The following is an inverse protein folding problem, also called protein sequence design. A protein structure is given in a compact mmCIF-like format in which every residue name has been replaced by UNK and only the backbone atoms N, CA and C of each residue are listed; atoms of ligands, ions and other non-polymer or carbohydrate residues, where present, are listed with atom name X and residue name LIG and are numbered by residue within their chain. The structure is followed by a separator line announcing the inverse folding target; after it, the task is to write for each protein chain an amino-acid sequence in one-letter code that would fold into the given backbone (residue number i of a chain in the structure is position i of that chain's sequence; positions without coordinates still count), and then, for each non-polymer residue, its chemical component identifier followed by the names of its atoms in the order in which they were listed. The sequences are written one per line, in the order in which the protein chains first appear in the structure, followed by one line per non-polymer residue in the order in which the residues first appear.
data_IF_432213682874
#
_entry.id   IF_432213682874
#
_cell.length_a   1.000
_cell.length_b   1.000
_cell.length_c   1.000
_cell.angle_alpha   90.00
_cell.angle_beta   90.00
_cell.angle_gamma   90.00
#
_symmetry.space_group_name_H-M   'P 1'
#
loop_
_entity.id
_entity.type
_entity.pdbx_description
1 polymer ?
#
# COMPACT_ATOMS: atom_id res chain seq x y z
N UNK A 1 18.82 -39.57 51.62
CA UNK A 1 18.53 -38.51 51.71
C UNK A 1 18.19 -37.22 50.77
N UNK A 2 17.44 -36.93 49.98
CA UNK A 2 17.10 -35.58 49.31
C UNK A 2 16.18 -35.62 47.88
N UNK A 3 15.29 -36.90 47.89
CA UNK A 3 14.10 -36.79 46.95
C UNK A 3 12.39 -36.30 47.80
N UNK A 4 12.86 -35.89 48.67
CA UNK A 4 11.55 -35.04 48.88
C UNK A 4 11.75 -33.15 48.65
N UNK A 5 13.25 -33.03 49.13
CA UNK A 5 13.13 -31.28 48.34
C UNK A 5 12.74 -30.89 46.62
N UNK A 6 13.11 -31.88 46.08
CA UNK A 6 13.13 -31.95 44.45
C UNK A 6 11.83 -31.73 44.15
N UNK A 7 10.82 -32.69 44.92
CA UNK A 7 9.70 -32.26 44.59
C UNK A 7 8.35 -31.37 44.96
N UNK A 8 8.97 -30.59 46.19
CA UNK A 8 7.96 -29.52 46.82
C UNK A 8 9.58 -27.84 45.70
N UNK A 9 9.99 -27.98 44.77
CA UNK A 9 10.47 -26.99 44.01
C UNK A 9 9.81 -27.17 42.76
N UNK A 10 9.28 -28.60 42.15
CA UNK A 10 8.56 -28.88 41.24
C UNK A 10 7.30 -28.39 41.54
N UNK A 11 6.37 -28.69 42.61
CA UNK A 11 5.18 -27.94 42.83
C UNK A 11 5.00 -26.56 42.97
N UNK A 12 5.88 -25.83 43.05
CA UNK A 12 5.93 -24.38 43.67
C UNK A 12 6.29 -23.68 42.32
N UNK A 13 6.40 -24.12 40.83
CA UNK A 13 6.91 -23.15 39.99
C UNK A 13 5.61 -23.38 38.72
N UNK A 14 4.63 -24.11 39.09
CA UNK A 14 3.45 -24.01 38.48
C UNK A 14 2.14 -23.48 38.96
N UNK A 15 2.58 -22.12 39.27
CA UNK A 15 1.86 -20.98 39.80
C UNK A 15 1.42 -20.51 38.29
N UNK A 16 0.26 -21.69 38.11
CA UNK A 16 -0.91 -20.95 36.25
C UNK A 16 -1.02 -19.56 36.58
N UNK A 17 -0.54 -18.73 35.83
CA UNK A 17 -1.01 -17.57 35.65
C UNK A 17 -2.54 -17.77 35.76
N UNK A 18 -3.74 -16.70 36.22
CA UNK A 18 -4.65 -16.80 36.14
C UNK A 18 -5.38 -16.54 35.22
N UNK A 19 -5.58 -17.92 34.42
CA UNK A 19 -6.62 -17.49 33.13
C UNK A 19 -8.13 -17.67 33.36
N UNK A 20 -8.72 -16.58 33.06
CA UNK A 20 -10.72 -16.50 33.08
C UNK A 20 -10.74 -17.70 31.79
N UNK A 21 -11.51 -18.63 32.25
CA UNK A 21 -12.15 -19.74 30.78
C UNK A 21 -13.58 -19.04 30.22
N UNK A 22 -13.45 -18.54 29.41
CA UNK A 22 -15.03 -18.70 28.43
C UNK A 22 -16.01 -19.47 28.24
N UNK A 23 -16.16 -19.99 28.77
CA UNK A 23 -17.86 -21.22 27.50
C UNK A 23 -18.87 -20.52 27.28
N UNK A 24 -18.50 -20.28 26.04
CA UNK A 24 -19.81 -19.75 25.32
C UNK A 24 -20.43 -20.86 24.26
N UNK A 25 -21.89 -21.11 25.08
CA UNK A 25 -22.66 -21.98 24.65
C UNK A 25 -23.27 -21.02 23.22
N UNK A 26 -23.44 -21.47 22.45
CA UNK A 26 -24.28 -21.18 21.12
C UNK A 26 -25.32 -22.50 20.42
N UNK A 27 -26.46 -21.60 19.99
CA UNK A 27 -26.98 -23.22 19.35
C UNK A 27 -26.80 -23.18 17.81
N UNK A 28 -26.55 -24.12 17.16
CA UNK A 28 -26.04 -24.33 16.06
C UNK A 28 -26.90 -23.46 15.51
N UNK A 29 -26.61 -22.19 14.34
CA UNK A 29 -27.03 -22.05 13.82
C UNK A 29 -27.62 -23.17 11.97
N UNK A 30 -28.78 -22.22 11.55
CA UNK A 30 -29.42 -23.52 10.58
C UNK A 30 -28.85 -23.54 9.17
N UNK A 31 -27.17 -23.62 9.09
CA UNK A 31 -26.80 -24.10 8.17
C UNK A 31 -26.14 -24.96 7.97
N UNK A 32 -25.86 -26.08 9.21
CA UNK A 32 -24.85 -27.39 8.94
C UNK A 32 -26.33 -28.35 9.20
N UNK A 33 -27.37 -28.52 8.39
CA UNK A 33 -27.74 -29.79 8.29
C UNK A 33 -26.97 -30.95 7.28
N UNK A 34 -26.27 -31.44 8.17
CA UNK A 34 -25.49 -32.75 7.58
C UNK A 34 -25.51 -34.23 9.16
N UNK A 35 -26.29 -34.87 9.16
CA UNK A 35 -26.33 -35.94 10.33
C UNK A 35 -26.36 -35.65 11.50
N UNK A 36 -28.00 -36.20 11.40
CA UNK A 36 -28.69 -36.31 12.74
C UNK A 36 -27.77 -36.34 14.34
N UNK A 37 -28.28 -35.57 15.16
CA UNK A 37 -28.35 -36.21 16.87
C UNK A 37 -28.54 -34.73 17.48
N UNK A 38 -29.12 -34.89 18.15
CA UNK A 38 -29.75 -33.98 19.54
C UNK A 38 -29.73 -32.76 19.77
N UNK A 39 -30.66 -31.83 19.54
CA UNK A 39 -29.71 -29.99 19.61
C UNK A 39 -28.60 -29.76 21.05
N UNK A 40 -27.72 -30.12 20.59
CA UNK A 40 -26.49 -29.91 21.82
C UNK A 40 -26.30 -28.86 21.46
N UNK A 41 -26.15 -27.48 22.34
CA UNK A 41 -25.01 -26.59 22.39
C UNK A 41 -23.71 -27.18 22.37
N UNK A 42 -23.09 -25.91 21.36
CA UNK A 42 -22.01 -26.24 20.79
C UNK A 42 -20.92 -25.09 22.02
N UNK A 43 -20.33 -25.93 23.14
CA UNK A 43 -19.26 -24.75 24.07
C UNK A 43 -18.01 -24.74 23.03
N UNK A 44 -17.42 -23.64 23.06
CA UNK A 44 -16.15 -23.14 22.79
C UNK A 44 -15.50 -22.47 23.96
N UNK A 45 -14.58 -23.23 24.16
CA UNK A 45 -13.56 -22.25 25.30
C UNK A 45 -12.42 -21.13 24.91
N UNK A 46 -12.33 -20.49 25.19
CA UNK A 46 -11.24 -19.05 25.00
C UNK A 46 -11.00 -18.91 26.61
N UNK A 47 -9.65 -18.84 26.14
CA UNK A 47 -8.78 -18.49 27.56
C UNK A 47 -8.32 -17.45 27.31
N UNK A 48 -7.99 -16.39 28.38
CA UNK A 48 -8.10 -15.24 28.44
C UNK A 48 -6.91 -14.61 29.88
N UNK A 49 -6.28 -13.64 29.80
CA UNK A 49 -5.21 -13.41 31.27
C UNK A 49 -6.28 -12.46 31.80
N UNK A 50 -7.20 -12.94 33.05
CA UNK A 50 -7.80 -11.94 33.46
C UNK A 50 -7.77 -10.32 34.13
N UNK A 51 -6.57 -10.06 34.27
CA UNK A 51 -5.45 -9.10 34.39
C UNK A 51 -6.07 -8.01 33.09
N UNK A 52 -5.69 -8.67 31.50
CA UNK A 52 -6.23 -7.75 31.04
C UNK A 52 -7.75 -7.54 30.71
N UNK A 53 -8.06 -8.09 31.20
CA UNK A 53 -9.92 -7.84 30.91
C UNK A 53 -10.51 -6.99 31.69
N UNK A 54 -9.67 -6.38 32.90
CA UNK A 54 -10.38 -5.56 33.65
C UNK A 54 -9.38 -4.18 32.97
N UNK A 55 -8.60 -4.40 32.19
CA UNK A 55 -8.19 -2.51 31.79
C UNK A 55 -9.37 -2.20 31.25
N UNK A 56 -9.26 -0.75 31.34
CA UNK A 56 -10.57 0.25 30.77
C UNK A 56 -9.40 1.04 29.94
N UNK A 57 -9.76 0.68 28.17
CA UNK A 57 -8.82 1.69 27.65
C UNK A 57 -9.47 2.59 26.64
N UNK A 58 -8.70 4.15 26.86
CA UNK A 58 -9.70 5.38 26.22
C UNK A 58 -8.81 5.60 24.98
N UNK A 59 -9.59 5.96 24.27
CA UNK A 59 -9.58 6.37 22.46
C UNK A 59 -8.70 8.32 23.35
N UNK A 60 -7.78 8.50 22.05
CA UNK A 60 -7.25 10.23 22.30
C UNK A 60 -8.73 11.01 22.14
N UNK A 61 -8.72 12.24 23.04
CA UNK A 61 -9.72 13.37 22.37
C UNK A 61 -9.67 13.64 20.73
N UNK A 62 -11.00 13.52 20.69
CA UNK A 62 -11.88 13.71 19.26
C UNK A 62 -11.22 14.77 18.35
N UNK A 63 -10.42 15.92 19.03
CA UNK A 63 -10.11 17.01 18.36
C UNK A 63 -8.48 16.73 18.08
N UNK A 64 -7.94 15.26 18.59
CA UNK A 64 -6.41 15.18 18.37
C UNK A 64 -6.39 13.82 16.84
N UNK A 65 -7.32 13.54 16.75
CA UNK A 65 -7.85 12.54 15.42
C UNK A 65 -8.72 13.08 14.08
N UNK A 66 -8.56 12.84 13.06
CA UNK A 66 -9.96 12.82 11.83
C UNK A 66 -10.02 11.25 11.51
N UNK A 67 -11.09 10.97 10.76
CA UNK A 67 -11.56 9.78 10.64
C UNK A 67 -12.10 9.80 9.08
N UNK A 68 -11.79 9.38 8.11
CA UNK A 68 -12.97 8.91 6.68
C UNK A 68 -13.09 7.66 6.47
N UNK A 69 -14.33 7.25 6.66
CA UNK A 69 -15.19 6.94 6.44
C UNK A 69 -15.05 5.99 4.28
N UNK A 70 -14.43 5.05 4.05
CA UNK A 70 -14.11 4.60 2.83
C UNK A 70 -15.32 2.96 2.54
N UNK A 71 -15.71 3.09 1.41
CA UNK A 71 -16.50 1.88 0.81
C UNK A 71 -15.67 0.97 0.00
N UNK A 72 -15.61 -0.36 0.43
CA UNK A 72 -15.05 -1.44 -0.48
C UNK A 72 -16.11 -1.97 -1.31
N UNK A 73 -15.54 -2.65 -2.21
CA UNK A 73 -16.59 -3.57 -3.10
C UNK A 73 -17.67 -4.14 -2.37
N UNK A 74 -17.46 -5.38 -1.51
CA UNK A 74 -18.46 -5.69 -1.02
C UNK A 74 -19.43 -4.81 -0.02
N UNK A 75 -19.38 -3.42 -0.35
CA UNK A 75 -19.92 -2.45 0.27
C UNK A 75 -19.79 -2.72 2.03
N UNK A 76 -19.00 -3.46 2.35
CA UNK A 76 -18.55 -2.90 3.63
C UNK A 76 -17.92 -1.79 3.83
N UNK A 77 -17.75 -0.96 4.94
CA UNK A 77 -16.98 -0.05 5.37
C UNK A 77 -15.44 -0.19 5.81
N UNK A 78 -14.55 0.65 5.62
CA UNK A 78 -13.80 0.56 6.25
C UNK A 78 -12.95 1.90 6.60
N UNK A 79 -12.25 2.37 8.02
CA UNK A 79 -12.05 3.81 8.05
C UNK A 79 -10.75 3.76 8.19
N UNK A 80 -10.24 5.06 8.02
CA UNK A 80 -9.03 5.42 7.93
C UNK A 80 -8.85 6.39 9.18
N UNK A 81 -8.30 6.54 10.28
CA UNK A 81 -7.90 6.84 11.29
C UNK A 81 -6.40 7.80 11.16
N UNK A 82 -6.53 8.92 11.06
CA UNK A 82 -5.06 10.35 11.21
C UNK A 82 -5.22 10.68 12.87
N UNK A 83 -3.97 10.63 13.38
CA UNK A 83 -3.55 10.84 14.71
C UNK A 83 -3.00 12.43 14.17
N UNK A 84 -3.43 13.43 14.60
CA UNK A 84 -2.69 14.64 14.08
C UNK A 84 -1.69 14.84 14.55
N UNK A 85 -1.49 15.04 15.50
CA UNK A 85 0.23 15.39 16.46
C UNK A 85 1.39 13.87 16.03
N UNK A 86 1.08 13.13 15.77
CA UNK A 86 2.71 12.16 15.27
C UNK A 86 1.58 11.75 14.00
N UNK A 87 1.04 12.59 13.12
CA UNK A 87 1.00 12.19 11.23
C UNK A 87 0.92 11.00 11.14
N UNK A 88 -0.11 9.41 12.08
CA UNK A 88 0.14 8.41 11.85
C UNK A 88 -1.43 7.69 11.65
N UNK A 89 -1.28 6.51 10.67
CA UNK A 89 -2.23 6.29 9.50
C UNK A 89 -2.63 5.11 10.69
N UNK A 90 -4.09 4.80 10.52
CA UNK A 90 -4.71 3.25 10.92
C UNK A 90 -5.62 3.24 10.36
N UNK A 91 -5.45 2.04 9.48
CA UNK A 91 -6.69 1.36 8.80
C UNK A 91 -7.61 0.41 9.36
N UNK A 92 -8.95 0.53 9.54
CA UNK A 92 -9.22 -0.14 10.41
C UNK A 92 -10.82 -1.13 9.68
N UNK A 93 -11.10 -2.54 9.78
CA UNK A 93 -11.99 -2.78 9.31
C UNK A 93 -13.50 -2.17 9.90
N UNK A 94 -14.40 -2.62 9.35
CA UNK A 94 -15.75 -2.30 10.17
C UNK A 94 -15.39 -2.99 11.65
N UNK A 95 -15.35 -4.48 12.26
CA UNK A 95 -15.29 -4.95 13.32
C UNK A 95 -14.25 -3.84 14.32
N UNK A 96 -13.03 -3.67 13.38
CA UNK A 96 -11.74 -3.05 14.24
C UNK A 96 -12.34 -1.62 14.99
N UNK A 97 -12.79 -0.99 14.24
CA UNK A 97 -13.80 0.33 14.16
C UNK A 97 -14.84 0.47 15.13
N UNK A 98 -15.59 -0.79 15.27
CA UNK A 98 -16.85 -0.86 16.62
C UNK A 98 -15.91 -1.30 17.72
N UNK A 99 -14.86 -1.56 17.48
CA UNK A 99 -13.42 -2.00 18.64
C UNK A 99 -13.04 -0.79 19.58
N UNK A 100 -12.79 -0.11 18.44
CA UNK A 100 -12.13 1.62 18.73
C UNK A 100 -13.71 2.49 19.60
N UNK A 101 -14.72 2.33 19.00
CA UNK A 101 -15.62 3.14 19.33
C UNK A 101 -15.72 2.65 20.74
N UNK A 102 -15.77 1.42 21.72
CA UNK A 102 -15.88 1.05 22.54
C UNK A 102 -14.89 1.45 23.50
N UNK A 103 -13.73 1.91 23.10
CA UNK A 103 -12.82 2.56 23.64
C UNK A 103 -12.97 3.56 24.17
N UNK A 104 -13.72 4.13 25.11
CA UNK A 104 -14.38 5.12 25.64
C UNK A 104 -13.65 5.45 27.35
N UNK A 105 -12.85 4.78 28.04
CA UNK A 105 -12.22 4.46 28.94
C UNK A 105 -13.26 3.88 30.32
N UNK A 106 -14.36 4.03 29.69
CA UNK A 106 -15.49 3.16 30.84
C UNK A 106 -15.97 1.64 30.96
N UNK A 107 -15.79 1.16 29.74
CA UNK A 107 -16.24 0.27 29.36
C UNK A 107 -14.33 -0.70 29.78
N UNK A 108 -14.72 -1.94 30.51
CA UNK A 108 -13.62 -2.39 30.49
C UNK A 108 -13.17 -3.78 29.35
N UNK A 109 -12.44 -4.29 29.04
CA UNK A 109 -11.67 -4.82 27.94
C UNK A 109 -12.98 -6.24 27.75
N UNK A 110 -13.33 -6.59 28.74
CA UNK A 110 -14.64 -7.59 29.03
C UNK A 110 -16.08 -7.23 28.23
N UNK A 111 -16.22 -5.94 28.77
CA UNK A 111 -17.64 -5.31 28.20
C UNK A 111 -17.29 -4.86 26.91
N UNK A 112 -16.18 -4.81 26.19
CA UNK A 112 -15.69 -4.77 24.66
C UNK A 112 -15.82 -5.87 24.38
N UNK A 113 -15.43 -6.99 24.74
CA UNK A 113 -15.27 -8.07 24.15
C UNK A 113 -16.73 -8.65 24.34
N UNK A 114 -17.76 -8.83 25.05
CA UNK A 114 -18.75 -8.79 25.27
C UNK A 114 -19.67 -8.06 24.27
N UNK A 115 -19.61 -7.16 23.82
CA UNK A 115 -20.38 -6.11 23.10
C UNK A 115 -20.13 -6.29 21.61
N UNK A 116 -18.62 -6.73 21.53
CA UNK A 116 -17.97 -7.47 20.35
C UNK A 116 -18.46 -8.93 19.83
N UNK A 117 -18.69 -9.67 20.82
CA UNK A 117 -19.18 -10.90 20.38
C UNK A 117 -21.19 -11.00 20.12
N UNK A 118 -21.86 -10.01 20.99
CA UNK A 118 -23.23 -9.68 20.84
C UNK A 118 -23.53 -9.10 18.97
N UNK A 119 -22.36 -8.61 19.01
CA UNK A 119 -22.82 -7.70 17.73
C UNK A 119 -22.26 -8.52 16.25
N UNK A 120 -20.81 -9.54 16.54
CA UNK A 120 -20.50 -9.77 15.35
C UNK A 120 -20.65 -11.55 14.88
N UNK A 121 -20.98 -12.12 16.55
CA UNK A 121 -21.71 -13.75 16.73
C UNK A 121 -20.15 -14.36 17.10
N UNK A 122 -19.44 -13.75 16.42
CA UNK A 122 -17.63 -14.70 16.68
C UNK A 122 -16.69 -13.83 17.68
N UNK A 123 -15.94 -14.65 18.45
CA UNK A 123 -15.52 -14.01 19.59
C UNK A 123 -13.87 -14.86 19.15
N UNK A 124 -12.41 -13.67 18.63
CA UNK A 124 -11.49 -13.93 18.93
C UNK A 124 -10.68 -13.05 19.36
N UNK A 125 -10.46 -13.29 20.67
CA UNK A 125 -9.67 -12.37 21.82
C UNK A 125 -8.30 -11.90 20.99
N UNK A 126 -7.80 -13.11 20.10
CA UNK A 126 -6.52 -12.19 19.33
C UNK A 126 -6.76 -11.41 18.03
N UNK A 127 -7.86 -11.14 17.83
CA UNK A 127 -8.19 -9.74 17.21
C UNK A 127 -8.52 -8.40 17.95
N UNK A 128 -8.71 -8.68 19.33
CA UNK A 128 -9.01 -7.63 20.01
C UNK A 128 -7.31 -7.27 20.60
N UNK A 129 -6.47 -8.15 20.67
CA UNK A 129 -4.90 -8.02 21.21
C UNK A 129 -4.13 -7.47 19.77
N UNK A 130 -4.63 -8.06 19.01
CA UNK A 130 -3.72 -7.47 17.74
C UNK A 130 -4.42 -6.25 17.63
N UNK A 131 -5.47 -5.64 17.92
CA UNK A 131 -6.38 -4.22 17.13
C UNK A 131 -5.94 -3.03 18.31
N UNK A 132 -5.41 -3.88 19.78
CA UNK A 132 -5.06 -2.96 20.86
C UNK A 132 -3.73 -2.68 20.52
N UNK A 133 -2.66 -3.67 20.09
CA UNK A 133 -1.15 -3.34 20.02
C UNK A 133 -1.16 -2.40 18.44
N UNK A 134 -1.75 -2.57 17.65
CA UNK A 134 -1.51 -1.64 16.45
C UNK A 134 -2.08 0.03 17.14
N UNK A 135 -3.57 0.24 17.71
CA UNK A 135 -3.84 0.82 18.24
C UNK A 135 -3.18 2.00 19.02
N UNK A 136 -2.33 1.70 20.10
CA UNK A 136 -1.43 2.02 20.78
C UNK A 136 -0.10 2.47 20.14
N UNK A 137 0.40 1.42 18.78
CA UNK A 137 1.81 1.93 18.45
C UNK A 137 1.20 3.15 17.74
N UNK A 138 -0.06 2.96 17.14
CA UNK A 138 -0.26 4.52 16.57
C UNK A 138 -0.92 5.47 17.71
N UNK A 139 -0.49 5.46 18.95
CA UNK A 139 -0.84 6.66 19.62
C UNK A 139 -2.68 6.75 20.00
N UNK A 140 -3.36 5.60 19.10
CA UNK A 140 -4.64 6.44 19.36
C UNK A 140 -5.54 5.96 19.80
N UNK A 141 -4.84 5.11 21.30
CA UNK A 141 -5.67 4.60 22.78
C UNK A 141 -4.79 5.01 23.49
N UNK A 142 -4.53 5.26 24.76
CA UNK A 142 -4.09 5.34 26.37
C UNK A 142 -4.99 4.48 27.22
N UNK A 143 -3.94 3.30 27.01
CA UNK A 143 -4.20 2.36 28.54
C UNK A 143 -3.54 2.22 29.76
N UNK A 144 -4.04 3.04 30.43
CA UNK A 144 -3.69 2.76 32.09
C UNK A 144 -2.73 1.65 32.15
N UNK A 145 -1.00 1.96 32.61
CA UNK A 145 -0.09 1.31 32.95
C UNK A 145 -0.46 0.93 34.34
N UNK A 146 -0.87 -0.84 34.45
CA UNK A 146 -0.15 -1.46 35.44
C UNK A 146 0.77 -2.18 34.75
N UNK A 147 1.88 -2.40 35.79
CA UNK A 147 2.64 -3.17 35.51
C UNK A 147 2.71 -4.28 34.72
N UNK A 148 1.74 -5.17 35.37
CA UNK A 148 0.92 -6.59 34.66
C UNK A 148 0.97 -6.53 33.01
N UNK A 149 0.18 -5.35 32.72
CA UNK A 149 0.27 -5.02 31.40
C UNK A 149 1.38 -4.90 30.48
N UNK A 150 2.46 -4.40 31.05
CA UNK A 150 3.47 -3.75 30.50
C UNK A 150 3.97 -5.24 30.07
N UNK A 151 4.04 -6.45 30.43
CA UNK A 151 4.61 -7.53 30.52
C UNK A 151 4.21 -8.89 29.49
N UNK A 152 2.86 -8.70 29.10
CA UNK A 152 1.63 -9.31 28.15
C UNK A 152 2.21 -8.89 27.04
N UNK A 153 2.42 -7.27 26.48
CA UNK A 153 2.29 -7.11 25.45
C UNK A 153 3.60 -6.08 24.67
N UNK A 154 4.58 -7.01 25.22
CA UNK A 154 6.38 -6.44 25.25
C UNK A 154 6.78 -8.04 24.56
N UNK A 155 6.54 -9.06 24.25
CA UNK A 155 7.10 -10.44 24.32
C UNK A 155 7.00 -10.66 22.65
N UNK A 156 7.76 -9.55 21.63
CA UNK A 156 7.75 -9.88 20.35
C UNK A 156 9.29 -9.70 20.51
N UNK A 157 10.42 -10.28 20.10
CA UNK A 157 11.58 -9.81 20.04
C UNK A 157 11.95 -9.54 18.48
N UNK A 158 12.42 -8.21 18.83
CA UNK A 158 13.00 -7.11 17.62
C UNK A 158 14.12 -8.32 17.50
N UNK A 159 14.31 -9.00 16.55
CA UNK A 159 15.32 -9.45 15.85
C UNK A 159 16.21 -8.64 15.73
N UNK A 160 17.54 -8.89 15.40
CA UNK A 160 19.26 -8.35 15.45
C UNK A 160 18.97 -8.01 13.40
N UNK A 161 17.99 -8.48 13.13
CA UNK A 161 18.14 -8.11 11.56
C UNK A 161 17.49 -7.38 11.48
N UNK A 162 16.05 -6.74 12.13
CA UNK A 162 15.38 -5.84 11.95
C UNK A 162 15.95 -4.47 12.09
N UNK A 163 16.78 -4.81 13.28
CA UNK A 163 17.33 -2.79 13.92
C UNK A 163 18.65 -3.08 13.05
N UNK A 164 19.47 -4.03 12.11
CA UNK A 164 20.17 -3.67 11.17
C UNK A 164 19.51 -3.10 9.70
N UNK A 165 18.30 -3.92 9.31
CA UNK A 165 17.59 -3.16 8.51
C UNK A 165 16.70 -1.97 8.60
N UNK A 166 16.20 -1.72 9.82
CA UNK A 166 16.30 -0.16 9.99
C UNK A 166 17.27 1.29 9.98
N UNK A 167 18.30 0.27 10.09
CA UNK A 167 19.56 1.34 10.03
C UNK A 167 20.03 1.94 8.78
N UNK A 168 19.85 0.71 7.89
CA UNK A 168 20.09 0.92 6.42
C UNK A 168 18.99 2.06 5.41
N UNK A 169 17.71 1.70 6.20
CA UNK A 169 16.86 3.04 5.65
C UNK A 169 16.65 4.20 6.34
N UNK A 170 17.81 4.78 6.73
CA UNK A 170 18.17 5.95 7.41
C UNK A 170 19.59 6.65 6.10
N UNK A 171 18.97 6.43 5.16
CA UNK A 171 19.44 7.08 3.65
C UNK A 171 18.63 7.86 3.19
N UNK A 172 17.74 8.45 3.85
CA UNK A 172 16.10 8.88 3.73
C UNK A 172 16.11 10.40 3.76
N UNK A 173 17.06 11.18 2.75
CA UNK A 173 17.28 12.40 2.61
C UNK A 173 15.49 13.29 2.68
N UNK A 174 14.86 13.68 3.21
CA UNK A 174 14.10 14.17 4.00
C UNK A 174 13.55 15.54 3.84
N UNK A 175 13.01 16.02 2.84
CA UNK A 175 12.43 17.63 3.05
C UNK A 175 11.30 17.49 3.89
N UNK A 176 11.23 18.24 5.43
CA UNK A 176 10.32 18.40 5.94
C UNK A 176 9.68 19.79 5.35
N UNK A 177 8.53 20.03 5.74
CA UNK A 177 7.86 21.86 5.78
C UNK A 177 8.20 21.90 4.40
N UNK A 178 7.68 21.06 3.62
CA UNK A 178 7.56 21.70 1.84
C UNK A 178 6.11 21.65 1.77
N UNK A 179 5.26 22.00 2.44
CA UNK A 179 3.86 22.21 2.00
C UNK A 179 3.45 23.51 1.64
N UNK A 180 3.92 24.39 2.51
CA UNK A 180 3.84 25.84 2.24
C UNK A 180 5.03 26.51 0.70
N UNK A 181 5.59 25.50 0.40
CA UNK A 181 6.39 25.83 -0.70
C UNK A 181 6.08 25.26 -2.27
N UNK A 182 5.09 24.35 -2.11
CA UNK A 182 4.24 23.46 -2.95
C UNK A 182 3.26 24.44 -2.99
N UNK A 183 2.38 25.14 -1.86
CA UNK A 183 1.47 25.77 -1.92
C UNK A 183 1.58 26.89 -2.59
N UNK A 184 2.24 27.47 -2.39
CA UNK A 184 3.07 28.68 -2.95
C UNK A 184 2.81 28.28 -4.53
N UNK A 185 4.02 27.26 -5.32
CA UNK A 185 3.62 27.09 -6.12
C UNK A 185 2.27 26.63 -7.12
N UNK A 186 1.58 25.59 -6.29
CA UNK A 186 0.37 25.65 -6.78
C UNK A 186 -0.24 26.39 -7.35
N UNK A 187 -0.38 27.78 -6.10
CA UNK A 187 -1.19 28.77 -6.30
C UNK A 187 -1.10 29.57 -7.67
N UNK A 188 0.37 29.59 -8.37
CA UNK A 188 0.65 30.32 -9.81
C UNK A 188 0.64 29.29 -10.69
N UNK A 189 0.78 27.61 -10.47
CA UNK A 189 0.35 26.94 -11.70
C UNK A 189 -0.89 26.24 -11.11
N UNK A 190 -1.75 27.37 -10.80
CA UNK A 190 -3.05 26.60 -10.77
C UNK A 190 -4.13 26.42 -11.65
N UNK A 191 -4.26 27.55 -12.93
CA UNK A 191 -4.29 27.17 -14.40
C UNK A 191 -4.28 25.99 -15.06
N UNK A 192 -3.18 25.35 -14.42
CA UNK A 192 -2.88 24.13 -15.33
C UNK A 192 -3.98 22.97 -14.71
N UNK A 193 -4.74 23.27 -13.65
CA UNK A 193 -6.00 22.42 -13.35
C UNK A 193 -7.16 22.47 -13.71
N UNK A 194 -7.44 23.21 -14.75
CA UNK A 194 -8.73 23.77 -15.42
C UNK A 194 -8.82 23.27 -16.21
N UNK A 195 -10.33 23.20 -16.99
CA UNK A 195 -10.97 22.33 -17.82
C UNK A 195 -10.31 23.12 -19.38
N UNK A 196 -10.07 24.26 -19.42
CA UNK A 196 -9.04 24.05 -20.73
C UNK A 196 -7.50 24.30 -20.75
N UNK A 197 -6.48 23.85 -19.99
CA UNK A 197 -5.89 23.17 -19.69
C UNK A 197 -5.90 21.67 -19.68
N UNK A 198 -6.42 20.95 -19.66
CA UNK A 198 -6.83 19.20 -19.75
C UNK A 198 -7.17 19.32 -21.21
N UNK A 199 -8.19 20.14 -22.24
CA UNK A 199 -8.06 20.09 -23.47
C UNK A 199 -6.98 20.27 -24.24
N UNK A 200 -6.32 21.06 -24.00
CA UNK A 200 -4.69 21.57 -24.18
C UNK A 200 -4.00 19.76 -24.47
N UNK A 201 -3.84 19.14 -22.69
CA UNK A 201 -3.31 18.03 -22.26
C UNK A 201 -3.53 17.06 -23.62
N UNK A 202 -4.97 17.16 -23.44
CA UNK A 202 -5.68 15.87 -24.84
C UNK A 202 -4.75 16.10 -26.11
N UNK A 203 -5.25 17.25 -26.77
CA UNK A 203 -4.54 17.56 -27.95
C UNK A 203 -2.81 17.70 -27.96
N UNK A 204 -1.94 17.79 -27.28
CA UNK A 204 -0.59 17.40 -26.91
C UNK A 204 -0.64 16.05 -27.05
N UNK A 205 -1.20 15.18 -26.19
CA UNK A 205 -1.02 13.86 -25.80
C UNK A 205 -1.46 13.54 -27.96
N UNK A 206 -2.48 13.90 -28.26
CA UNK A 206 -2.85 13.18 -29.08
C UNK A 206 -1.89 13.17 -30.83
N UNK A 207 -1.42 14.83 -30.42
CA UNK A 207 -0.37 15.36 -31.82
C UNK A 207 0.60 14.52 -31.60
N UNK A 208 1.00 14.37 -29.78
CA UNK A 208 2.44 13.52 -29.52
C UNK A 208 2.65 11.82 -30.23
N UNK A 209 1.35 11.23 -30.24
CA UNK A 209 1.15 9.75 -30.54
C UNK A 209 1.22 9.92 -32.48
N UNK A 210 0.74 10.98 -32.69
CA UNK A 210 1.06 10.95 -34.25
C UNK A 210 2.71 11.37 -34.68
N UNK A 211 3.15 11.74 -33.63
CA UNK A 211 4.50 12.54 -33.72
C UNK A 211 5.30 10.82 -33.56
N UNK A 212 4.90 10.61 -32.59
CA UNK A 212 5.65 9.14 -32.39
C UNK A 212 5.91 8.28 -33.44
N UNK A 213 4.62 8.15 -33.80
CA UNK A 213 4.03 6.36 -35.16
C UNK A 213 4.94 7.38 -36.24
N UNK A 214 4.56 8.48 -36.38
CA UNK A 214 5.05 9.40 -38.34
C UNK A 214 6.78 9.14 -37.77
N UNK A 215 7.55 9.39 -36.80
CA UNK A 215 9.11 9.42 -36.24
C UNK A 215 9.54 7.86 -36.40
N UNK A 216 8.89 6.78 -35.73
CA UNK A 216 9.33 5.24 -36.12
C UNK A 216 9.06 5.36 -37.10
N UNK A 217 8.39 5.57 -38.05
CA UNK A 217 8.04 5.27 -39.92
C UNK A 217 9.30 5.82 -40.74
N UNK A 218 10.54 6.92 -40.25
CA UNK A 218 11.44 6.96 -40.45
C UNK A 218 12.83 6.92 -40.46
N UNK A 219 12.74 5.60 -39.44
CA UNK A 219 14.07 4.76 -38.79
C UNK A 219 14.65 5.46 -38.08
N UNK A 220 14.09 6.87 -37.23
CA UNK A 220 15.02 7.62 -36.63
C UNK A 220 15.08 6.50 -35.07
N UNK A 221 15.96 6.98 -34.70
CA UNK A 221 17.14 6.38 -33.10
C UNK A 221 18.25 5.50 -33.53
N UNK A 222 18.44 4.84 -34.44
CA UNK A 222 19.39 3.83 -35.23
C UNK A 222 20.83 5.10 -35.01
N UNK A 223 20.96 6.22 -35.56
CA UNK A 223 21.83 6.78 -35.50
C UNK A 223 22.29 7.51 -34.32
N UNK A 224 21.54 7.41 -33.13
CA UNK A 224 21.84 8.07 -31.81
C UNK A 224 22.37 6.70 -31.22
N UNK A 225 22.73 5.54 -31.71
CA UNK A 225 22.95 4.31 -31.25
C UNK A 225 24.92 4.24 -31.63
N UNK A 226 24.67 4.90 -33.03
CA UNK A 226 26.04 4.78 -33.78
C UNK A 226 27.28 6.14 -33.67
N UNK A 227 27.15 6.78 -32.40
CA UNK A 227 27.73 8.19 -32.31
C UNK A 227 28.65 7.99 -31.11
N UNK A 228 29.58 8.57 -31.19
CA UNK A 228 30.51 8.15 -29.76
C UNK A 228 30.14 9.36 -28.77
N UNK A 229 28.80 8.77 -27.98
CA UNK A 229 27.46 9.28 -26.79
C UNK A 229 28.76 9.60 -25.81
N UNK A 230 29.69 9.56 -25.58
CA UNK A 230 29.70 10.78 -24.34
C UNK A 230 29.62 11.36 -23.87
N UNK A 231 29.07 12.51 -24.70
CA UNK A 231 28.28 13.96 -24.12
C UNK A 231 26.72 13.93 -24.28
N UNK A 232 26.42 12.72 -24.71
CA UNK A 232 24.57 13.16 -25.25
C UNK A 232 24.20 12.30 -23.85
N UNK A 233 24.93 10.96 -23.34
CA UNK A 233 24.56 10.09 -21.85
C UNK A 233 24.27 11.13 -20.66
N UNK A 234 25.19 12.14 -20.55
CA UNK A 234 24.72 13.08 -19.53
C UNK A 234 23.21 13.94 -19.52
N UNK A 235 23.53 14.42 -20.70
CA UNK A 235 22.53 15.19 -21.03
C UNK A 235 20.82 14.07 -20.48
N UNK A 236 21.08 13.31 -21.73
CA UNK A 236 19.52 12.53 -21.11
C UNK A 236 19.22 11.57 -19.81
N UNK A 237 20.58 11.46 -19.28
CA UNK A 237 20.23 11.33 -17.44
C UNK A 237 19.66 12.35 -16.91
N UNK A 238 20.56 13.44 -17.15
CA UNK A 238 19.47 14.89 -16.54
C UNK A 238 18.24 15.11 -17.24
N UNK A 239 17.72 15.04 -18.05
CA UNK A 239 16.32 15.18 -18.90
C UNK A 239 15.34 14.04 -17.74
N UNK A 240 15.83 12.61 -17.75
CA UNK A 240 15.40 11.62 -16.96
C UNK A 240 15.62 11.91 -15.70
N UNK A 241 15.80 12.51 -15.41
CA UNK A 241 16.02 13.00 -13.47
C UNK A 241 14.98 13.96 -13.47
N UNK A 242 15.46 15.17 -14.61
CA UNK A 242 14.29 16.18 -14.49
C UNK A 242 13.00 15.81 -14.59
N UNK A 243 12.55 14.95 -15.48
CA UNK A 243 11.26 14.29 -15.70
C UNK A 243 11.21 13.56 -14.74
N UNK A 244 11.18 12.87 -13.79
CA UNK A 244 11.51 12.05 -12.48
C UNK A 244 11.03 12.98 -11.43
N UNK A 245 11.53 14.11 -11.60
CA UNK A 245 11.36 15.20 -10.09
C UNK A 245 9.87 16.09 -10.84
N UNK A 246 9.61 16.64 -12.01
CA UNK A 246 8.60 17.24 -12.22
C UNK A 246 6.99 15.94 -12.00
N UNK A 247 7.70 14.53 -12.71
CA UNK A 247 6.41 13.50 -11.74
C UNK A 247 5.75 13.41 -10.59
N UNK A 248 7.01 13.19 -9.66
CA UNK A 248 6.64 13.47 -8.40
C UNK A 248 6.12 14.92 -7.83
N UNK A 249 6.82 16.21 -8.45
CA UNK A 249 6.12 17.58 -7.77
C UNK A 249 4.17 17.33 -8.83
N UNK A 250 4.34 16.73 -9.69
CA UNK A 250 2.74 16.80 -10.07
C UNK A 250 1.80 15.82 -9.32
N UNK A 251 2.30 14.78 -8.75
CA UNK A 251 1.72 14.34 -7.15
C UNK A 251 1.31 15.36 -6.44
N UNK A 252 2.62 15.96 -5.92
CA UNK A 252 2.30 17.11 -5.01
C UNK A 252 1.27 18.05 -5.63
N UNK A 253 1.21 18.70 -6.47
CA UNK A 253 0.30 19.73 -6.71
C UNK A 253 -0.70 19.50 -6.92
N UNK A 254 -1.06 17.86 -7.62
CA UNK A 254 -2.27 17.34 -7.24
C UNK A 254 -2.92 17.16 -6.08
N UNK A 255 -2.38 16.59 -5.32
CA UNK A 255 -2.36 16.69 -3.65
C UNK A 255 -2.97 18.55 -3.10
N UNK A 256 -2.11 19.05 -3.83
CA UNK A 256 -3.16 20.49 -3.40
C UNK A 256 -4.40 20.60 -4.09
N UNK A 257 -4.06 20.25 -5.15
CA UNK A 257 -5.57 20.74 -5.75
C UNK A 257 -6.95 20.34 -5.16
N UNK A 258 -6.46 19.56 -4.62
CA UNK A 258 -7.76 19.04 -3.53
C UNK A 258 -7.65 19.04 -2.09
N UNK A 259 -6.83 20.10 -1.48
CA UNK A 259 -6.69 20.38 -0.38
C UNK A 259 -6.10 19.69 0.11
N UNK A 260 -5.69 18.79 0.24
CA UNK A 260 -4.72 18.16 0.84
C UNK A 260 -3.23 18.44 1.29
N UNK A 261 -2.60 18.13 2.28
CA UNK A 261 -0.98 18.19 2.46
C UNK A 261 -0.23 17.49 1.74
N UNK A 262 1.14 18.16 1.41
CA UNK A 262 2.11 17.71 1.23
C UNK A 262 3.37 17.47 2.33
N UNK A 263 3.48 16.55 3.12
CA UNK A 263 4.19 16.32 4.57
C UNK A 263 5.49 16.16 3.81
N UNK A 264 6.29 15.64 2.79
CA UNK A 264 7.57 15.66 2.37
C UNK A 264 7.78 15.32 1.21
N UNK A 265 9.15 16.03 0.65
CA UNK A 265 9.25 15.61 -0.78
C UNK A 265 11.01 15.06 -0.37
N UNK A 266 11.19 13.96 -0.50
CA UNK A 266 12.77 13.33 -0.21
C UNK A 266 13.04 12.69 -1.53
N UNK A 267 14.61 11.89 -0.96
CA UNK A 267 15.27 11.24 -2.07
C UNK A 267 15.56 10.09 -1.20
N UNK A 268 15.29 8.69 -1.49
CA UNK A 268 15.71 7.79 -1.38
C UNK A 268 15.95 6.41 -2.07
N UNK A 269 16.22 5.24 -1.56
CA UNK A 269 16.84 4.43 -2.62
C UNK A 269 15.73 3.26 -2.79
N UNK A 270 14.73 3.03 -3.62
CA UNK A 270 13.77 2.09 -4.34
C UNK A 270 14.23 1.14 -4.13
N UNK A 271 13.39 0.19 -3.08
CA UNK A 271 14.49 -1.70 -3.56
C UNK A 271 15.86 -1.36 -2.87
N UNK A 272 16.22 -0.58 -2.19
CA UNK A 272 17.85 -0.14 -1.73
C UNK A 272 18.61 -0.22 -3.27
N UNK A 273 18.39 0.09 -4.60
CA UNK A 273 19.02 -0.49 -5.78
C UNK A 273 19.20 0.60 -6.03
N UNK A 274 17.63 1.57 -6.64
CA UNK A 274 17.43 2.75 -7.60
C UNK A 274 16.94 3.79 -6.58
N UNK A 275 18.05 4.71 -7.18
CA UNK A 275 17.72 5.95 -6.49
C UNK A 275 16.61 6.99 -6.94
N UNK A 276 15.36 7.34 -6.40
CA UNK A 276 14.33 7.35 -6.34
C UNK A 276 13.97 9.07 -5.75
N UNK A 277 13.15 9.72 -6.43
CA UNK A 277 12.68 10.79 -5.51
C UNK A 277 11.18 10.93 -5.47
N UNK A 278 10.94 10.91 -4.27
CA UNK A 278 9.04 11.16 -3.37
C UNK A 278 8.59 12.08 -3.07
N UNK A 279 7.40 12.06 -3.12
CA UNK A 279 6.57 13.04 -3.02
C UNK A 279 5.44 12.28 -1.82
N UNK A 280 5.56 13.12 -0.31
CA UNK A 280 4.89 12.33 0.63
C UNK A 280 3.09 12.93 0.62
N UNK A 281 2.18 12.01 -0.28
CA UNK A 281 1.16 12.52 -0.27
C UNK A 281 0.00 11.61 0.47
N UNK A 282 0.24 11.01 1.47
CA UNK A 282 0.02 10.10 2.58
C UNK A 282 -1.38 10.66 2.52
N UNK A 283 -1.69 11.90 3.08
CA UNK A 283 -2.86 12.71 3.53
C UNK A 283 -3.96 12.62 2.66
N UNK A 284 -3.36 12.29 1.23
CA UNK A 284 -4.67 11.67 0.27
C UNK A 284 -5.26 10.55 0.59
N UNK A 285 -5.03 9.67 1.78
CA UNK A 285 -6.04 8.55 2.34
C UNK A 285 -7.48 9.35 3.44
N UNK A 286 -7.02 10.34 3.46
CA UNK A 286 -8.27 11.12 3.75
C UNK A 286 -9.04 12.21 3.04
N UNK A 287 -8.82 11.94 1.59
CA UNK A 287 -9.82 12.19 0.77
C UNK A 287 -10.20 10.87 -0.05
N UNK A 288 -11.49 11.86 -1.42
CA UNK A 288 -11.83 10.73 -1.69
C UNK A 288 -10.86 9.56 -2.99
N UNK A 289 -11.83 8.95 -3.23
CA UNK A 289 -11.23 7.91 -3.98
C UNK A 289 -10.86 7.92 -5.13
N UNK A 290 -11.98 9.18 -5.91
CA UNK A 290 -11.56 9.42 -7.40
C UNK A 290 -10.38 10.83 -7.34
N UNK A 291 -10.21 11.77 -5.90
CA UNK A 291 -9.35 12.37 -5.83
C UNK A 291 -8.06 11.63 -5.97
N UNK A 292 -7.99 10.46 -4.98
CA UNK A 292 -6.84 9.44 -4.97
C UNK A 292 -6.23 9.01 -6.38
N UNK A 293 -7.28 8.75 -6.87
CA UNK A 293 -7.06 7.83 -8.34
C UNK A 293 -6.51 9.25 -9.17
N UNK A 294 -6.72 10.17 -8.86
CA UNK A 294 -6.22 11.49 -9.81
C UNK A 294 -4.78 11.83 -9.71
N UNK A 295 -5.10 11.68 -8.18
CA UNK A 295 -3.42 12.11 -7.40
C UNK A 295 -2.39 10.69 -7.97
N UNK A 296 -2.65 9.79 -8.38
CA UNK A 296 -1.96 9.13 -8.48
C UNK A 296 -1.83 9.08 -10.54
N UNK A 297 -2.74 9.55 -10.94
CA UNK A 297 -2.67 9.56 -12.04
C UNK A 297 -1.82 10.77 -12.80
N UNK A 298 -1.68 11.79 -12.13
CA UNK A 298 -0.91 13.34 -11.75
C UNK A 298 0.44 12.89 -12.53
N UNK A 299 1.23 11.83 -11.71
CA UNK A 299 2.74 11.52 -12.13
C UNK A 299 3.05 11.16 -14.03
N UNK A 300 2.78 9.66 -13.64
CA UNK A 300 2.01 9.28 -15.45
C UNK A 300 1.73 10.54 -16.61
N UNK A 301 0.81 10.96 -16.29
CA UNK A 301 0.28 12.42 -17.05
C UNK A 301 1.38 13.38 -17.62
N UNK A 302 1.91 13.57 -16.14
CA UNK A 302 3.25 14.84 -16.77
C UNK A 302 4.65 14.19 -17.42
N UNK A 303 4.50 12.82 -17.32
CA UNK A 303 5.52 11.93 -18.24
C UNK A 303 4.95 11.80 -19.28
N UNK A 304 3.89 11.57 -19.29
CA UNK A 304 3.34 11.52 -20.85
C UNK A 304 3.23 12.77 -21.97
N UNK A 305 3.13 13.67 -21.11
CA UNK A 305 3.02 15.37 -22.00
C UNK A 305 4.50 15.37 -22.30
N UNK A 306 5.46 15.16 -21.04
CA UNK A 306 6.65 15.48 -21.60
C UNK A 306 7.58 14.44 -22.82
N UNK A 307 6.94 13.42 -22.94
CA UNK A 307 7.39 12.54 -24.32
C UNK A 307 6.41 12.98 -24.91
N UNK A 308 5.07 13.60 -25.00
CA UNK A 308 4.65 13.95 -26.36
C UNK A 308 5.09 14.98 -26.85
N UNK A 309 5.01 16.22 -25.93
CA UNK A 309 6.12 17.35 -26.54
C UNK A 309 7.32 17.18 -27.19
N UNK A 310 8.30 16.28 -26.61
CA UNK A 310 9.64 15.46 -26.68
C UNK A 310 9.49 15.35 -28.52
N UNK A 311 8.38 13.82 -28.84
CA UNK A 311 8.40 13.32 -30.10
C UNK A 311 8.02 14.62 -30.85
N UNK A 312 6.98 15.46 -30.84
CA UNK A 312 6.32 16.43 -31.53
C UNK A 312 7.85 17.33 -31.91
N UNK A 313 8.67 17.40 -31.17
CA UNK A 313 9.87 18.27 -31.36
C UNK A 313 10.67 17.44 -32.15
N UNK A 314 10.83 16.08 -32.34
CA UNK A 314 11.60 15.21 -32.57
C UNK A 314 11.00 15.33 -34.48
N UNK A 315 9.55 15.54 -34.46
CA UNK A 315 9.04 15.64 -35.60
C UNK A 315 8.99 16.70 -36.82
N UNK A 316 9.20 17.66 -35.56
CA UNK A 316 8.99 19.22 -36.64
C UNK A 316 11.01 19.09 -36.86
N UNK A 317 11.43 18.53 -36.20
CA UNK A 317 13.16 19.12 -36.17
C UNK A 317 13.51 18.21 -37.57
N UNK A 318 14.29 18.74 -38.91
CA UNK A 318 15.13 18.33 -39.73
C UNK A 318 15.47 16.82 -39.38
N UNK A 319 15.64 15.79 -40.30
CA UNK A 319 16.43 14.70 -39.95
C UNK A 319 17.64 14.31 -39.43
N UNK A 320 18.22 14.35 -38.79
CA UNK A 320 19.49 14.38 -38.35
C UNK A 320 19.57 13.47 -36.52
N UNK A 321 21.00 13.82 -35.81
CA UNK A 321 21.09 13.44 -34.45
C UNK A 321 20.16 14.34 -33.65
N UNK A 322 19.56 15.31 -33.54
CA UNK A 322 18.86 16.33 -32.50
C UNK A 322 17.44 15.84 -32.82
N UNK A 323 17.44 15.36 -33.77
CA UNK A 323 15.44 14.62 -34.59
C UNK A 323 15.52 13.79 -33.73
N UNK A 324 16.36 12.31 -33.91
CA UNK A 324 16.86 11.24 -33.35
C UNK A 324 17.15 11.13 -31.73
N UNK A 325 17.74 12.32 -31.41
CA UNK A 325 17.69 12.57 -29.80
C UNK A 325 16.44 12.61 -29.26
N UNK A 326 15.66 13.90 -29.54
CA UNK A 326 13.89 13.83 -29.01
C UNK A 326 13.63 13.07 -28.99
N UNK A 327 13.15 12.06 -30.62
CA UNK A 327 12.47 11.21 -30.52
C UNK A 327 13.15 9.45 -29.23
N UNK A 328 14.13 9.79 -29.21
CA UNK A 328 14.89 8.59 -28.22
C UNK A 328 14.44 8.71 -26.56
N UNK A 329 14.74 10.25 -26.30
CA UNK A 329 13.72 11.09 -25.15
C UNK A 329 12.31 10.78 -24.79
N UNK A 330 11.47 10.89 -26.46
CA UNK A 330 10.38 10.89 -26.21
C UNK A 330 9.74 9.07 -25.78
N UNK A 331 10.41 7.92 -26.73
CA UNK A 331 10.20 6.90 -26.55
C UNK A 331 10.44 6.22 -25.18
N UNK A 332 11.85 7.00 -24.83
CA UNK A 332 12.02 6.22 -23.19
C UNK A 332 10.98 6.42 -22.06
N UNK A 333 10.63 7.94 -22.32
CA UNK A 333 10.09 8.94 -21.17
C UNK A 333 8.73 7.92 -21.44
N UNK A 334 8.05 7.81 -22.54
CA UNK A 334 6.72 7.21 -22.54
C UNK A 334 6.66 6.25 -22.41
N UNK A 335 7.28 5.15 -22.32
CA UNK A 335 7.68 3.95 -22.07
C UNK A 335 7.54 3.88 -20.81
N UNK A 336 8.63 4.67 -19.65
CA UNK A 336 8.43 4.99 -18.51
C UNK A 336 7.25 5.38 -17.87
N UNK A 337 6.16 5.95 -18.35
CA UNK A 337 4.90 6.59 -17.99
C UNK A 337 4.05 5.20 -18.11
N UNK A 338 4.13 4.88 -19.28
CA UNK A 338 3.47 3.96 -19.22
C UNK A 338 4.00 2.57 -18.50
N UNK A 339 4.92 2.30 -18.19
CA UNK A 339 5.48 1.08 -17.30
C UNK A 339 4.81 1.56 -15.43
N UNK A 340 4.98 2.91 -15.59
CA UNK A 340 4.48 3.24 -14.05
C UNK A 340 2.74 3.17 -13.77
N UNK A 341 2.14 3.61 -15.04
CA UNK A 341 0.98 3.02 -15.20
C UNK A 341 0.28 1.55 -15.39
N UNK A 342 1.34 0.52 -15.25
CA UNK A 342 0.78 -0.61 -15.22
C UNK A 342 0.80 -0.94 -14.00
N UNK A 343 -0.14 -1.50 -13.75
CA UNK A 343 -0.28 -2.57 -12.24
C UNK A 343 0.50 -3.32 -11.86
N UNK A 344 1.74 -3.06 -11.74
CA UNK A 344 2.51 -4.54 -11.80
C UNK A 344 2.40 -5.07 -10.27
N UNK A 345 2.60 -6.76 -9.89
CA UNK A 345 2.71 -7.37 -8.76
C UNK A 345 4.09 -7.43 -7.92
N UNK A 346 4.98 -6.75 -8.67
CA UNK A 346 6.03 -7.19 -7.97
C UNK A 346 6.84 -5.58 -7.84
N UNK A 347 6.46 -4.80 -8.11
CA UNK A 347 6.66 -3.12 -8.49
C UNK A 347 5.42 -2.82 -7.76
N UNK A 348 6.04 -1.19 -6.90
CA UNK A 348 5.04 -0.27 -6.61
C UNK A 348 5.02 0.60 -7.86
N UNK A 349 3.80 0.70 -8.05
CA UNK A 349 3.24 1.96 -9.30
C UNK A 349 2.31 3.02 -9.26
N UNK A 350 2.46 3.65 -9.45
CA UNK A 350 0.88 4.69 -9.53
C UNK A 350 -0.33 3.88 -9.98
N UNK A 351 -0.29 2.85 -11.36
CA UNK A 351 -1.34 1.91 -11.66
C UNK A 351 -2.04 1.13 -10.72
N UNK A 352 -0.71 0.64 -10.20
CA UNK A 352 -1.37 -0.10 -8.80
C UNK A 352 -2.31 0.28 -8.07
N UNK A 353 -1.78 1.78 -7.38
CA UNK A 353 -2.88 2.75 -6.62
C UNK A 353 -3.92 2.88 -7.47
N UNK A 354 -4.27 3.52 -8.64
CA UNK A 354 -5.46 3.48 -9.18
C UNK A 354 -6.23 2.32 -9.24
N UNK A 355 -5.50 1.04 -9.99
CA UNK A 355 -6.34 -0.07 -10.05
C UNK A 355 -6.89 -0.68 -8.64
N UNK A 356 -6.57 -0.30 -7.63
CA UNK A 356 -6.47 -0.53 -6.38
C UNK A 356 -7.50 0.19 -5.85
N UNK A 357 -7.64 1.56 -5.94
CA UNK A 357 -8.99 2.50 -5.56
C UNK A 357 -9.76 2.22 -6.60
N UNK A 358 -9.35 1.63 -7.96
CA UNK A 358 -10.70 1.20 -8.97
C UNK A 358 -11.66 0.26 -8.62
N UNK A 359 -10.67 -0.83 -8.22
CA UNK A 359 -11.44 -1.76 -7.93
C UNK A 359 -12.09 -2.47 -6.20
N UNK A 360 -11.71 -0.89 -5.40
CA UNK A 360 -12.06 -0.94 -4.08
C UNK A 360 -11.58 -2.16 -3.39
N UNK A 361 -10.20 -2.66 -3.27
CA UNK A 361 -9.92 -3.77 -2.80
C UNK A 361 -8.42 -3.02 -2.06
N UNK A 362 -8.31 -2.83 -0.93
CA UNK A 362 -7.07 -2.37 -0.33
C UNK A 362 -6.24 -3.55 -0.26
N UNK A 363 -4.66 -3.05 -0.37
CA UNK A 363 -4.08 -4.38 -0.41
C UNK A 363 -4.08 -4.81 -1.27
N UNK A 364 -4.32 -4.93 -2.65
CA UNK A 364 -4.48 -5.72 -3.73
C UNK A 364 -3.32 -6.50 -3.97
N UNK A 365 -2.15 -5.74 -3.83
CA UNK A 365 -0.56 -6.54 -4.41
C UNK A 365 -0.58 -7.57 -3.17
N UNK A 366 -0.94 -7.07 -1.28
CA UNK A 366 -0.16 -7.90 -0.67
C UNK A 366 -1.54 -9.18 -0.80
N UNK A 367 -2.20 -9.01 -0.81
CA UNK A 367 -3.75 -10.19 -0.86
C UNK A 367 -3.52 -11.15 -1.65
N UNK A 368 -3.23 -10.79 -3.12
CA UNK A 368 -2.71 -11.60 -4.04
C UNK A 368 -1.60 -12.16 -4.03
N UNK A 369 -0.46 -11.64 -3.58
CA UNK A 369 0.66 -12.63 -3.36
C UNK A 369 0.77 -13.43 -2.50
N UNK A 370 0.01 -13.54 -1.28
CA UNK A 370 -0.54 -14.17 -0.34
C UNK A 370 -1.24 -15.44 -0.90
N UNK A 371 -2.26 -14.80 -1.14
CA UNK A 371 -3.45 -15.97 -1.99
C UNK A 371 -2.75 -16.64 -2.78
N UNK A 372 -1.68 -16.13 -4.36
CA UNK A 372 -1.21 -17.23 -4.98
C UNK A 372 -0.40 -18.20 -4.16
N UNK A 373 0.25 -17.62 -3.41
CA UNK A 373 1.23 -18.52 -2.65
C UNK A 373 0.94 -19.96 -1.69
N UNK A 374 -0.97 -19.33 -1.26
CA UNK A 374 -1.44 -19.94 -0.12
C UNK A 374 -2.05 -21.34 -1.40
N UNK A 375 -2.76 -20.83 -2.39
CA UNK A 375 -3.23 -21.73 -3.85
C UNK A 375 -1.98 -22.51 -4.29
N UNK A 376 -0.98 -21.89 -4.94
CA UNK A 376 0.09 -23.19 -5.19
C UNK A 376 0.34 -23.94 -4.25
N UNK A 377 0.55 -23.63 -2.64
CA UNK A 377 1.51 -24.73 -1.99
C UNK A 377 0.14 -25.59 -1.34
N UNK A 378 -1.04 -24.96 -1.66
CA UNK A 378 -2.29 -26.27 -1.23
C UNK A 378 -2.65 -27.34 -2.35
N UNK A 379 -2.24 -27.00 -3.58
CA UNK A 379 -2.14 -27.56 -4.73
C UNK A 379 -0.81 -28.95 -5.11
N UNK A 380 0.09 -28.37 -4.50
CA UNK A 380 0.86 -28.84 -4.25
C UNK A 380 1.31 -30.09 -3.09
N UNK A 381 0.59 -29.89 -2.36
CA UNK A 381 -0.17 -30.88 -1.56
C UNK A 381 -0.77 -31.70 -1.39
N UNK A 382 -1.46 -31.87 -2.36
CA UNK A 382 -2.78 -32.16 -3.06
C UNK A 382 -4.39 -32.31 -2.37
N UNK A 383 -4.58 -30.63 -1.50
CA UNK A 383 -5.26 -30.44 -1.32
C UNK A 383 -6.61 -30.25 -2.50
N UNK A 384 -8.09 -30.63 -1.91
CA UNK A 384 -9.21 -30.49 -3.12
C UNK A 384 -9.07 -28.32 -2.87
N UNK A 385 -8.73 -27.50 -4.07
CA UNK A 385 -8.93 -26.21 -3.67
C UNK A 385 -10.68 -25.89 -3.58
N UNK A 386 -11.07 -25.14 -2.66
CA UNK A 386 -12.61 -24.66 -2.56
C UNK A 386 -13.05 -23.46 -3.95
N UNK A 387 -13.92 -23.28 -4.15
CA UNK A 387 -14.74 -22.51 -5.34
C UNK A 387 -13.65 -20.77 -4.48
N UNK A 388 -13.58 -19.65 -5.49
CA UNK A 388 -13.12 -18.67 -5.29
C UNK A 388 -14.36 -17.32 -5.10
N UNK A 389 -13.89 -16.99 -3.88
CA UNK A 389 -14.89 -15.78 -3.47
C UNK A 389 -14.32 -14.60 -4.54
N UNK A 390 -15.61 -13.98 -4.50
CA UNK A 390 -15.43 -12.69 -5.46
C UNK A 390 -13.79 -11.65 -5.10
N UNK A 391 -13.20 -11.61 -4.19
CA UNK A 391 -12.12 -10.90 -3.80
C UNK A 391 -11.06 -11.87 -4.62
N UNK A 392 -11.20 -13.25 -4.17
CA UNK A 392 -10.13 -14.10 -4.07
C UNK A 392 -9.47 -14.00 -6.13
N UNK A 393 -11.23 -14.44 -6.37
CA UNK A 393 -11.20 -14.03 -8.17
C UNK A 393 -10.00 -12.24 -8.09
N UNK A 394 -10.63 -11.25 -7.86
CA UNK A 394 -9.58 -10.13 -8.57
C UNK A 394 -7.94 -10.68 -7.95
N UNK A 395 -7.77 -11.16 -6.80
CA UNK A 395 -6.27 -11.53 -6.77
C UNK A 395 -5.73 -12.41 -7.10
N UNK A 396 -6.38 -13.25 -7.65
CA UNK A 396 -5.85 -14.76 -8.63
C UNK A 396 -5.90 -13.82 -10.41
N UNK A 397 -7.05 -13.03 -10.77
CA UNK A 397 -6.86 -12.81 -11.53
C UNK A 397 -5.51 -11.17 -11.90
N UNK A 398 -5.61 -10.66 -11.03
CA UNK A 398 -4.40 -9.69 -11.00
C UNK A 398 -3.29 -10.07 -10.99
N UNK A 399 -2.94 -11.43 -10.43
CA UNK A 399 -1.92 -11.88 -9.81
C UNK A 399 -0.74 -12.33 -11.16
N UNK A 400 -1.96 -13.40 -11.42
CA UNK A 400 -1.81 -14.02 -12.78
C UNK A 400 -1.64 -13.29 -14.16
N UNK A 401 -2.58 -12.04 -14.24
CA UNK A 401 -2.10 -11.44 -15.41
C UNK A 401 -1.00 -10.42 -14.98
N UNK A 402 -0.79 -9.70 -14.21
CA UNK A 402 0.81 -8.91 -13.76
C UNK A 402 2.03 -10.39 -13.94
N UNK A 403 1.78 -11.78 -13.57
CA UNK A 403 2.95 -12.60 -13.64
C UNK A 403 3.09 -13.06 -15.01
N UNK A 404 1.82 -13.01 -15.82
CA UNK A 404 2.26 -13.30 -17.34
C UNK A 404 2.50 -12.39 -18.17
N UNK A 405 2.29 -11.07 -18.01
CA UNK A 405 3.23 -9.78 -18.50
C UNK A 405 4.50 -9.85 -18.23
N UNK A 406 4.56 -10.13 -16.78
CA UNK A 406 6.02 -9.73 -16.58
C UNK A 406 7.26 -10.70 -17.43
N UNK A 407 6.68 -12.00 -17.40
CA UNK A 407 7.44 -13.28 -18.40
C UNK A 407 7.57 -12.73 -19.82
N UNK A 408 6.01 -12.11 -20.20
CA UNK A 408 6.21 -11.84 -21.78
C UNK A 408 7.64 -10.91 -22.11
N UNK A 409 7.27 -9.73 -20.92
CA UNK A 409 8.57 -8.46 -21.55
C UNK A 409 9.88 -9.38 -21.02
N UNK A 410 9.97 -10.22 -20.25
CA UNK A 410 11.42 -10.75 -20.20
C UNK A 410 11.72 -11.57 -21.41
N UNK A 411 11.04 -12.28 -22.07
CA UNK A 411 10.80 -13.21 -22.99
C UNK A 411 11.08 -12.19 -24.11
N UNK A 412 10.30 -11.06 -24.67
CA UNK A 412 10.50 -10.27 -25.53
C UNK A 412 12.17 -10.02 -25.57
N UNK A 413 12.75 -9.19 -24.36
CA UNK A 413 13.63 -8.92 -23.94
C UNK A 413 15.20 -9.79 -23.96
N UNK A 414 14.79 -11.18 -23.61
CA UNK A 414 15.83 -12.22 -24.09
C UNK A 414 15.97 -12.36 -25.80
N UNK A 415 15.01 -12.40 -26.28
CA UNK A 415 14.80 -12.77 -27.50
C UNK A 415 15.07 -11.08 -28.74
N UNK A 416 15.33 -10.58 -28.37
CA UNK A 416 15.74 -9.26 -28.90
C UNK A 416 17.14 -8.94 -28.54
N UNK A 417 17.75 -9.11 -27.44
CA UNK A 417 19.55 -9.70 -27.15
C UNK A 417 19.73 -10.89 -27.99
N UNK A 418 19.46 -12.31 -27.71
CA UNK A 418 19.70 -13.18 -28.85
C UNK A 418 20.02 -12.89 -30.10
N UNK A 419 18.76 -12.45 -30.58
CA UNK A 419 18.89 -11.72 -32.30
C UNK A 419 19.69 -10.83 -32.34
N UNK A 420 20.70 -9.68 -31.37
CA UNK A 420 21.81 -9.16 -31.46
C UNK A 420 23.10 -9.74 -31.21
N UNK A 421 22.66 -10.89 -30.77
CA UNK A 421 24.09 -11.82 -30.59
C UNK A 421 24.24 -12.48 -32.07
N UNK A 422 23.17 -12.96 -32.86
CA UNK A 422 23.61 -13.89 -33.82
C UNK A 422 23.59 -12.57 -35.03
N UNK A 423 23.58 -11.81 -35.49
CA UNK A 423 23.49 -10.62 -35.85
C UNK A 423 25.32 -10.22 -35.90
#
# INVERSE_FOLDING_TARGET
MNRAGDRAQELMSDKSKPELELLIRSRPGSGDAGNGSSGGFVTKRYVANQVALTVRPRRIPEESYEVQAQSRKDRKLFYVIRQLEGDRYLFLNEEEYFLWQKMDGLHTLRDVATAYFLKFGSFDFRVIQRFLARARENKLIVIPQTDLVRRSLSDEPTSLRSQVLTRLHRLDLRLSNVDQRITALYQRVRPLFSRPAFAIYGAVLAVGVVALVKQAGRGSGAEVLHMGHALLLPVFLILHAATIVVHELSHALACKHFGREVKAFGFTFMNRLVPSVYADVTDMWMSTRKARMAVSFAGPLSGLLIGSVSAIVAWILPPGIPSSFFWFVAVTIVALALGNLYPCLFIESDGYHILSDWVRIPALRENSRRFLRERIRDQLRGKKTRPMTSDERAYFLYGVTSLVSVVAVVAVLVAAFAHRLTR
#
